data_IF_918599810517
#
_entry.id   IF_918599810517
#
_cell.length_a   1.000
_cell.length_b   1.000
_cell.length_c   1.000
_cell.angle_alpha   90.00
_cell.angle_beta   90.00
_cell.angle_gamma   90.00
#
_symmetry.space_group_name_H-M   'P 1'
#
loop_
_entity.id
_entity.type
_entity.pdbx_description
1 polymer ?
#
# COMPACT_ATOMS: atom_id res chain seq x y z
N UNK A 1 -22.72 -46.54 3.81
CA UNK A 1 -22.84 -44.95 3.62
C UNK A 1 -21.38 -44.84 4.30
N UNK A 2 -20.59 -45.00 3.45
CA UNK A 2 -19.06 -44.46 3.38
C UNK A 2 -18.45 -44.32 1.86
N UNK A 3 -18.62 -42.96 1.64
CA UNK A 3 -17.94 -42.48 0.31
C UNK A 3 -18.04 -41.08 0.08
N UNK A 4 -18.92 -40.13 1.10
CA UNK A 4 -18.81 -38.56 0.56
C UNK A 4 -17.78 -37.42 1.21
N UNK A 5 -16.76 -38.14 1.71
CA UNK A 5 -15.64 -37.34 2.62
C UNK A 5 -14.76 -36.79 1.92
N UNK A 6 -14.29 -38.06 1.11
CA UNK A 6 -13.03 -37.93 0.60
C UNK A 6 -12.82 -37.14 -0.71
N UNK A 7 -13.77 -36.50 -1.21
CA UNK A 7 -13.60 -35.42 -2.59
C UNK A 7 -13.48 -34.08 -1.80
N UNK A 8 -14.38 -34.05 -0.99
CA UNK A 8 -14.39 -33.00 -0.49
C UNK A 8 -12.64 -32.51 0.81
N UNK A 9 -12.49 -33.02 1.37
CA UNK A 9 -10.68 -32.71 2.15
C UNK A 9 -9.84 -33.04 1.14
N UNK A 10 -9.96 -33.92 0.07
CA UNK A 10 -8.69 -33.60 -1.54
C UNK A 10 -8.93 -31.91 -2.10
N UNK A 11 -10.41 -31.69 -2.09
CA UNK A 11 -10.40 -30.00 -2.41
C UNK A 11 -10.28 -29.41 -1.46
N UNK A 12 -10.40 -29.30 -0.12
CA UNK A 12 -9.45 -28.43 0.75
C UNK A 12 -8.15 -28.39 0.76
N UNK A 13 -7.66 -29.71 0.98
CA UNK A 13 -6.30 -29.82 0.84
C UNK A 13 -5.52 -29.08 -0.25
N UNK A 14 -5.93 -29.46 -1.03
CA UNK A 14 -5.69 -28.73 -2.85
C UNK A 14 -5.22 -26.98 -2.28
N UNK A 15 -6.88 -26.39 -2.04
CA UNK A 15 -7.08 -25.12 -1.99
C UNK A 15 -5.90 -24.11 -0.96
N UNK A 16 -5.74 -25.30 0.15
CA UNK A 16 -4.96 -25.34 1.26
C UNK A 16 -3.49 -25.15 0.90
N UNK A 17 -2.96 -26.00 -0.40
CA UNK A 17 -1.83 -25.73 -0.77
C UNK A 17 -1.36 -24.63 -1.86
N UNK A 18 -2.80 -24.36 -2.42
CA UNK A 18 -2.69 -23.23 -3.27
C UNK A 18 -2.33 -21.78 -2.57
N UNK A 19 -3.19 -21.65 -1.52
CA UNK A 19 -2.84 -20.46 -0.83
C UNK A 19 -1.95 -20.65 0.13
N UNK A 20 -1.00 -21.69 0.23
CA UNK A 20 0.12 -21.80 0.88
C UNK A 20 1.24 -21.54 0.36
N UNK A 21 1.26 -21.75 -1.57
CA UNK A 21 2.47 -21.34 -2.05
C UNK A 21 2.42 -19.69 -2.47
N UNK A 22 0.73 -19.45 -2.81
CA UNK A 22 0.67 -18.18 -2.59
C UNK A 22 1.56 -17.31 -1.51
N UNK A 23 1.05 -17.25 -0.32
CA UNK A 23 1.57 -16.56 0.75
C UNK A 23 2.82 -17.07 1.06
N UNK A 24 3.74 -18.28 0.81
CA UNK A 24 5.48 -18.28 0.39
C UNK A 24 5.47 -17.16 -0.86
N UNK A 25 5.09 -17.71 -1.97
CA UNK A 25 5.69 -16.41 -2.85
C UNK A 25 6.11 -14.95 -2.93
N UNK A 26 4.85 -14.69 -2.14
CA UNK A 26 4.04 -13.22 -1.89
C UNK A 26 5.32 -12.78 -0.67
N UNK A 27 5.84 -13.39 0.38
CA UNK A 27 6.49 -13.36 1.21
C UNK A 27 7.84 -13.38 0.56
N UNK A 28 8.37 -14.10 -0.39
CA UNK A 28 10.00 -14.19 -0.79
C UNK A 28 9.84 -12.89 -2.06
N UNK A 29 8.43 -12.25 -2.54
CA UNK A 29 8.37 -11.21 -3.42
C UNK A 29 8.70 -9.91 -1.92
N UNK A 30 8.02 -9.99 -1.33
CA UNK A 30 8.02 -8.95 -0.12
C UNK A 30 9.40 -8.68 0.63
N UNK A 31 10.00 -9.68 0.68
CA UNK A 31 11.80 -9.91 1.38
C UNK A 31 12.71 -9.07 0.36
N UNK A 32 12.50 -9.91 -0.89
CA UNK A 32 13.20 -8.76 -2.10
C UNK A 32 12.98 -7.61 -2.46
N UNK A 33 11.75 -7.43 -1.84
CA UNK A 33 11.49 -5.95 -1.69
C UNK A 33 11.74 -5.11 -0.72
N UNK A 34 12.32 -5.84 0.35
CA UNK A 34 12.70 -5.53 1.88
C UNK A 34 14.51 -5.15 1.33
N UNK A 35 14.61 -6.22 1.18
CA UNK A 35 16.30 -5.97 0.63
C UNK A 35 16.79 -4.83 -0.51
N UNK A 36 16.08 -4.99 -1.55
CA UNK A 36 16.13 -3.81 -2.55
C UNK A 36 15.99 -2.78 -1.58
N UNK A 37 15.09 -1.97 -0.88
CA UNK A 37 14.95 -1.06 -0.54
C UNK A 37 16.29 -0.47 0.93
N UNK A 38 16.81 -1.67 1.92
CA UNK A 38 17.91 -1.63 2.64
C UNK A 38 19.09 -1.38 1.75
N UNK A 39 19.56 -1.80 0.98
CA UNK A 39 20.42 -1.18 -0.07
C UNK A 39 20.24 0.09 -0.41
N UNK A 40 18.96 0.74 -0.99
CA UNK A 40 19.14 1.79 -1.18
C UNK A 40 19.73 2.81 -0.20
N UNK A 41 18.98 2.51 1.07
CA UNK A 41 19.38 3.28 2.59
C UNK A 41 20.69 3.31 3.02
N UNK A 42 21.37 2.21 3.15
CA UNK A 42 22.76 1.97 2.82
C UNK A 42 23.89 2.43 1.80
N UNK A 43 23.50 2.26 0.85
CA UNK A 43 24.05 2.30 -0.28
C UNK A 43 24.56 4.50 -0.70
N UNK A 44 22.92 4.92 -1.04
CA UNK A 44 22.73 6.47 -1.24
C UNK A 44 23.60 7.30 0.07
N UNK A 45 23.75 7.97 -0.16
CA UNK A 45 24.10 9.62 0.09
C UNK A 45 22.87 9.86 1.21
N UNK A 46 22.33 10.18 2.58
CA UNK A 46 21.21 10.86 3.23
C UNK A 46 20.63 12.03 1.98
N UNK A 47 21.69 12.78 1.34
CA UNK A 47 20.64 13.56 0.38
C UNK A 47 19.94 13.06 -0.53
N UNK A 48 20.73 12.17 -1.21
CA UNK A 48 20.36 11.12 -2.75
C UNK A 48 19.01 10.26 -2.29
N UNK A 49 19.12 9.71 -0.77
CA UNK A 49 17.74 9.10 -0.38
C UNK A 49 16.80 9.67 0.29
N UNK A 50 17.44 11.14 0.92
CA UNK A 50 15.32 12.02 0.84
C UNK A 50 15.48 12.47 -0.97
N UNK A 51 15.66 12.58 -1.79
CA UNK A 51 15.35 13.01 -2.71
C UNK A 51 14.67 11.79 -3.36
N UNK A 52 14.97 10.67 -3.35
CA UNK A 52 14.31 9.11 -3.71
C UNK A 52 13.31 9.33 -2.86
N UNK A 53 13.03 9.26 -1.63
CA UNK A 53 11.89 9.20 -0.25
C UNK A 53 10.65 10.11 -1.04
N UNK A 54 11.42 11.48 -1.38
CA UNK A 54 10.30 12.43 -2.22
C UNK A 54 9.61 12.01 -3.47
N UNK A 55 10.51 11.38 -4.27
CA UNK A 55 9.92 10.83 -5.28
C UNK A 55 9.21 9.67 -5.34
N UNK A 56 9.54 8.79 -4.39
CA UNK A 56 8.34 6.98 -4.39
C UNK A 56 7.18 7.91 -4.08
N UNK A 57 7.03 8.68 -2.94
CA UNK A 57 6.45 9.24 -2.26
C UNK A 57 5.22 9.78 -2.89
N UNK A 58 5.71 10.57 -3.80
CA UNK A 58 4.74 11.74 -4.84
C UNK A 58 4.26 11.00 -5.76
N UNK A 59 5.72 9.75 -5.77
CA UNK A 59 4.72 8.56 -7.42
C UNK A 59 3.79 7.69 -6.68
N UNK A 60 3.34 7.69 -5.52
CA UNK A 60 2.84 6.87 -5.00
C UNK A 60 1.72 7.30 -4.30
N UNK A 61 1.97 9.00 -4.11
CA UNK A 61 0.45 9.56 -4.36
C UNK A 61 -0.25 9.81 -5.41
N UNK A 62 0.64 10.56 -6.76
CA UNK A 62 -0.25 10.14 -7.96
C UNK A 62 -0.92 9.52 -8.29
N UNK A 63 -0.36 7.86 -8.17
CA UNK A 63 -0.96 6.48 -8.58
C UNK A 63 -2.10 6.22 -7.66
N UNK A 64 -2.37 6.65 -6.31
CA UNK A 64 -3.39 6.70 -5.55
C UNK A 64 -4.58 7.31 -5.70
N UNK A 65 -4.38 8.33 -6.38
CA UNK A 65 -4.79 9.33 -6.57
C UNK A 65 -5.63 9.00 -8.21
N UNK A 66 -4.93 8.69 -8.99
CA UNK A 66 -5.30 8.12 -10.16
C UNK A 66 -6.18 7.02 -10.18
N UNK A 67 -6.24 6.06 -8.76
CA UNK A 67 -7.02 4.90 -8.52
C UNK A 67 -8.55 4.87 -8.23
N UNK A 68 -8.62 6.32 -7.55
CA UNK A 68 -10.10 6.54 -6.94
C UNK A 68 -11.03 6.07 -7.68
N UNK A 69 -11.52 4.65 -6.97
CA UNK A 69 -12.66 3.64 -7.62
C UNK A 69 -12.50 2.73 -8.44
N UNK A 70 -11.32 3.43 -9.13
CA UNK A 70 -11.49 2.62 -10.22
C UNK A 70 -11.26 1.08 -10.08
N UNK A 71 -10.17 0.59 -9.41
CA UNK A 71 -9.85 -0.40 -9.02
C UNK A 71 -11.36 -1.21 -8.45
N UNK A 72 -11.82 -0.31 -7.69
CA UNK A 72 -13.68 -0.92 -7.30
C UNK A 72 -14.44 -1.29 -8.05
N UNK A 73 -14.56 -0.12 -8.80
CA UNK A 73 -15.68 -0.56 -10.48
C UNK A 73 -14.79 -1.48 -11.18
N UNK A 74 -14.13 -1.31 -11.74
CA UNK A 74 -13.67 -2.62 -12.42
C UNK A 74 -13.39 -3.85 -11.91
N UNK A 75 -13.59 -4.48 -10.54
CA UNK A 75 -13.32 -5.48 -9.57
C UNK A 75 -15.18 -6.18 -9.86
N UNK A 76 -15.82 -5.09 -9.67
CA UNK A 76 -17.55 -5.27 -9.63
C UNK A 76 -18.28 -5.02 -10.74
N UNK A 77 -17.94 -4.57 -11.79
CA UNK A 77 -18.13 -4.64 -13.08
C UNK A 77 -17.44 -5.85 -13.54
N UNK A 78 -16.06 -6.21 -13.75
CA UNK A 78 -15.35 -7.25 -14.40
C UNK A 78 -15.97 -8.47 -13.79
N UNK A 79 -16.09 -8.39 -12.57
CA UNK A 79 -16.72 -9.89 -11.97
C UNK A 79 -17.95 -10.53 -12.86
N UNK A 80 -18.94 -9.80 -13.73
CA UNK A 80 -20.09 -10.11 -14.34
C UNK A 80 -19.82 -10.48 -15.45
N UNK A 81 -18.50 -10.01 -16.48
CA UNK A 81 -18.27 -9.92 -17.82
C UNK A 81 -16.67 -10.27 -18.38
N UNK A 82 -16.05 -10.85 -17.06
CA UNK A 82 -14.76 -11.53 -17.40
C UNK A 82 -14.42 -12.83 -18.07
N UNK A 83 -15.58 -13.53 -18.55
CA UNK A 83 -15.78 -14.19 -19.60
C UNK A 83 -15.30 -14.46 -20.96
N UNK A 84 -16.20 -13.33 -21.25
CA UNK A 84 -16.54 -12.66 -22.60
C UNK A 84 -15.26 -11.41 -22.88
N UNK A 85 -14.16 -12.26 -23.76
CA UNK A 85 -13.26 -11.72 -24.20
C UNK A 85 -13.21 -10.01 -24.76
N UNK A 86 -14.14 -9.91 -25.55
CA UNK A 86 -14.81 -8.76 -26.16
C UNK A 86 -15.03 -7.57 -25.13
N UNK A 87 -16.46 -7.57 -24.55
CA UNK A 87 -17.13 -7.48 -23.53
C UNK A 87 -15.85 -6.91 -22.31
N UNK A 88 -14.77 -7.67 -21.77
CA UNK A 88 -13.77 -7.47 -21.13
C UNK A 88 -12.35 -6.59 -21.59
N UNK A 89 -12.83 -6.93 -22.48
CA UNK A 89 -11.64 -5.61 -23.20
C UNK A 89 -12.18 -4.55 -23.37
N UNK A 90 -13.47 -3.85 -23.32
CA UNK A 90 -14.08 -2.88 -23.53
C UNK A 90 -14.11 -2.15 -22.32
N UNK A 91 -14.23 -2.86 -21.09
CA UNK A 91 -14.11 -2.85 -19.80
C UNK A 91 -12.46 -1.86 -19.43
N UNK A 92 -11.75 -2.85 -19.90
CA UNK A 92 -10.22 -2.60 -19.07
C UNK A 92 -10.09 -0.74 -19.92
N UNK A 93 -10.44 -1.28 -21.43
CA UNK A 93 -10.21 0.19 -22.20
C UNK A 93 -10.97 1.19 -21.78
N UNK A 94 -11.98 1.03 -21.30
CA UNK A 94 -12.65 2.26 -20.47
C UNK A 94 -11.58 2.66 -19.30
N UNK A 95 -11.46 1.74 -18.79
CA UNK A 95 -10.75 2.02 -17.34
C UNK A 95 -9.50 2.98 -17.61
N UNK A 96 -8.68 2.35 -18.80
CA UNK A 96 -7.36 2.75 -18.60
C UNK A 96 -7.43 4.54 -19.50
N UNK A 97 -8.80 4.93 -20.16
CA UNK A 97 -9.11 5.56 -20.29
C UNK A 97 -9.57 6.48 -19.12
N UNK A 98 -9.78 6.15 -18.34
CA UNK A 98 -10.49 7.12 -16.73
C UNK A 98 -9.17 6.96 -16.33
N UNK A 99 -8.68 6.24 -15.81
CA UNK A 99 -6.92 6.11 -15.14
C UNK A 99 -6.54 7.54 -15.32
N UNK A 100 -6.21 7.29 -16.57
CA UNK A 100 -5.46 8.17 -17.44
C UNK A 100 -5.67 10.02 -17.04
N UNK A 101 -6.92 9.46 -17.76
CA UNK A 101 -7.42 11.27 -17.45
C UNK A 101 -7.66 11.48 -15.46
N UNK A 102 -7.63 11.12 -14.34
CA UNK A 102 -7.66 11.15 -13.32
C UNK A 102 -6.07 11.21 -13.39
N UNK A 103 -5.02 10.52 -13.52
CA UNK A 103 -3.50 10.26 -13.89
C UNK A 103 -3.08 12.05 -13.90
N UNK A 104 -3.64 12.37 -15.09
CA UNK A 104 -2.87 13.34 -15.58
C UNK A 104 -3.58 14.96 -14.83
N UNK A 105 -4.75 14.87 -13.98
CA UNK A 105 -5.28 15.46 -13.04
C UNK A 105 -4.29 16.05 -12.19
N UNK A 106 -3.93 14.33 -11.60
CA UNK A 106 -3.00 14.06 -9.99
C UNK A 106 -1.86 14.40 -10.77
N UNK A 107 -1.31 14.61 -11.84
CA UNK A 107 0.20 15.09 -12.27
C UNK A 107 0.19 16.46 -12.31
N UNK A 108 -0.83 17.04 -12.63
CA UNK A 108 -0.65 18.65 -12.68
C UNK A 108 -0.74 19.23 -11.34
N UNK A 109 -1.39 18.68 -10.45
CA UNK A 109 -1.37 19.03 -9.22
C UNK A 109 -0.22 18.66 -8.16
N UNK A 110 0.30 17.18 -8.65
CA UNK A 110 1.65 17.18 -7.38
C UNK A 110 2.26 17.52 -7.87
N UNK A 111 3.09 17.69 -9.83
CA UNK A 111 4.19 17.54 -9.96
C UNK A 111 5.18 19.18 -9.67
N UNK A 112 4.23 19.72 -9.07
CA UNK A 112 4.52 21.72 -8.90
C UNK A 112 5.09 21.00 -7.07
N UNK A 113 4.05 20.23 -6.50
CA UNK A 113 4.40 20.28 -4.93
C UNK A 113 6.28 19.00 -5.01
N UNK A 114 5.87 18.23 -5.83
CA UNK A 114 7.21 17.37 -5.80
C UNK A 114 8.53 18.49 -6.38
N UNK A 115 8.51 19.25 -7.55
CA UNK A 115 9.10 19.98 -7.50
C UNK A 115 10.25 20.88 -6.62
N UNK A 116 8.83 21.46 -5.96
CA UNK A 116 9.35 22.16 -4.57
C UNK A 116 9.71 21.80 -3.55
N UNK A 117 9.41 20.79 -3.14
CA UNK A 117 9.79 19.98 -2.23
C UNK A 117 11.40 19.14 -2.43
N UNK A 118 11.83 18.86 -3.78
CA UNK A 118 13.39 18.47 -4.49
C UNK A 118 14.29 19.76 -4.36
N UNK A 119 13.97 20.56 -4.50
CA UNK A 119 14.21 22.40 -4.98
C UNK A 119 14.54 22.56 -3.45
N UNK A 120 13.41 22.66 -2.65
CA UNK A 120 13.60 22.72 -1.29
C UNK A 120 14.37 22.15 -0.20
N UNK A 121 14.89 20.94 -0.42
CA UNK A 121 15.99 19.98 -0.02
C UNK A 121 17.14 20.11 -0.50
N UNK A 122 17.47 20.65 -1.59
CA UNK A 122 18.75 20.99 -2.01
C UNK A 122 19.04 20.67 -3.80
N UNK A 123 17.94 20.17 -4.27
CA UNK A 123 18.28 19.67 -5.50
C UNK A 123 18.34 20.24 -6.51
N UNK A 124 19.50 20.41 -7.24
CA UNK A 124 19.47 20.97 -8.40
C UNK A 124 18.31 21.78 -9.31
N UNK A 125 18.01 22.54 -10.20
CA UNK A 125 16.94 22.87 -11.18
C UNK A 125 16.96 21.39 -12.62
N UNK A 126 18.13 21.21 -12.70
CA UNK A 126 18.19 19.84 -13.63
C UNK A 126 18.15 19.30 -13.34
N UNK A 127 18.98 18.85 -12.00
CA UNK A 127 18.73 17.11 -11.62
C UNK A 127 17.17 16.86 -11.38
N UNK A 128 16.24 17.89 -10.83
CA UNK A 128 15.09 18.06 -10.33
C UNK A 128 14.29 17.94 -12.02
N UNK A 129 14.76 18.35 -12.84
CA UNK A 129 13.59 17.65 -14.02
C UNK A 129 13.89 16.60 -14.34
N UNK A 130 14.83 16.05 -15.01
CA UNK A 130 15.33 15.12 -14.65
C UNK A 130 14.80 13.91 -14.01
N UNK A 131 14.78 13.60 -12.83
CA UNK A 131 14.35 13.23 -11.72
C UNK A 131 12.92 12.97 -12.08
N UNK A 132 11.80 14.34 -12.00
CA UNK A 132 10.33 14.57 -12.52
C UNK A 132 10.21 13.87 -13.53
N UNK A 133 11.03 13.85 -14.69
CA UNK A 133 10.56 12.99 -16.15
C UNK A 133 10.53 11.25 -15.93
N UNK A 134 11.86 11.12 -15.02
CA UNK A 134 11.93 9.59 -14.88
C UNK A 134 10.85 8.63 -13.92
N UNK A 135 10.35 10.22 -12.88
CA UNK A 135 8.99 9.68 -11.77
C UNK A 135 7.91 9.42 -12.82
N UNK A 136 7.83 10.52 -13.76
CA UNK A 136 6.17 10.94 -14.37
C UNK A 136 6.24 9.65 -15.41
N UNK A 137 7.07 9.21 -16.16
CA UNK A 137 7.45 7.60 -17.15
C UNK A 137 7.39 6.36 -16.28
N UNK A 138 7.41 6.11 -14.75
CA UNK A 138 7.35 5.22 -14.16
C UNK A 138 5.85 5.45 -13.39
N UNK A 139 5.47 6.58 -13.25
CA UNK A 139 3.95 6.33 -13.04
C UNK A 139 3.27 5.55 -14.24
N UNK A 140 3.10 6.69 -15.86
CA UNK A 140 2.38 6.25 -16.19
C UNK A 140 2.23 4.83 -16.66
N UNK A 141 3.60 4.10 -16.49
CA UNK A 141 3.55 2.77 -16.75
C UNK A 141 2.95 1.72 -15.48
N UNK A 142 3.25 2.60 -14.20
CA UNK A 142 2.02 1.84 -13.37
C UNK A 142 0.82 1.97 -13.37
N UNK A 143 0.22 3.36 -13.61
CA UNK A 143 -1.44 3.49 -14.60
C UNK A 143 -1.64 2.05 -15.24
N UNK A 144 -0.80 1.71 -16.00
CA UNK A 144 -1.79 0.84 -16.98
C UNK A 144 -1.29 -0.33 -16.21
N UNK A 145 -0.12 -0.55 -15.88
CA UNK A 145 0.16 -1.63 -15.07
C UNK A 145 -1.19 -1.77 -13.49
N UNK A 146 -1.88 -1.44 -13.30
CA UNK A 146 -2.84 -1.03 -12.11
C UNK A 146 -4.42 -1.56 -12.80
N UNK A 147 -4.18 -1.50 -14.05
CA UNK A 147 -5.69 -1.68 -14.62
C UNK A 147 -5.55 -3.16 -15.22
N UNK A 148 -4.51 -3.35 -15.82
CA UNK A 148 -4.09 -4.87 -16.47
C UNK A 148 -4.63 -5.68 -15.06
N UNK A 149 -3.25 -5.78 -13.50
CA UNK A 149 -3.72 -6.77 -13.36
C UNK A 149 -4.80 -7.59 -12.57
N UNK A 150 -5.97 -6.44 -13.13
CA UNK A 150 -7.32 -7.02 -12.75
C UNK A 150 -7.78 -8.00 -13.39
N UNK A 151 -6.78 -8.05 -14.59
CA UNK A 151 -7.44 -9.47 -15.85
C UNK A 151 -7.24 -10.54 -15.08
N UNK A 152 -5.92 -11.16 -14.95
CA UNK A 152 -5.16 -12.60 -13.93
C UNK A 152 -6.37 -12.35 -13.23
N UNK A 153 -6.12 -11.51 -11.90
CA UNK A 153 -7.30 -11.73 -10.67
C UNK A 153 -8.49 -12.14 -10.58
N UNK A 154 -9.25 -11.40 -11.61
CA UNK A 154 -10.63 -12.10 -11.98
C UNK A 154 -10.73 -13.26 -12.81
N UNK A 155 -9.20 -13.80 -13.39
CA UNK A 155 -9.26 -15.28 -13.88
C UNK A 155 -8.49 -16.34 -13.15
N UNK A 156 -8.78 -16.06 -11.39
CA UNK A 156 -7.83 -16.61 -10.70
C UNK A 156 -6.44 -17.22 -11.29
N UNK A 157 -6.29 -16.43 -12.33
CA UNK A 157 -4.09 -16.93 -12.65
C UNK A 157 -3.64 -16.33 -11.75
N UNK A 158 -3.72 -16.86 -10.36
CA UNK A 158 -2.69 -16.26 -9.43
C UNK A 158 -1.20 -16.65 -9.80
N UNK A 159 -0.90 -17.46 -10.26
CA UNK A 159 0.75 -18.02 -10.71
C UNK A 159 1.38 -17.56 -11.28
N UNK A 160 0.56 -16.28 -12.73
CA UNK A 160 0.98 -15.46 -13.28
C UNK A 160 1.35 -14.20 -12.61
N UNK A 161 0.53 -13.71 -11.89
CA UNK A 161 0.63 -12.37 -10.83
C UNK A 161 2.17 -12.79 -9.96
N UNK A 162 2.07 -13.66 -9.03
CA UNK A 162 3.33 -14.04 -8.74
C UNK A 162 4.96 -14.53 -9.34
N UNK A 163 4.11 -14.39 -10.63
CA UNK A 163 5.61 -15.02 -11.62
C UNK A 163 6.12 -13.50 -12.53
N UNK A 164 5.01 -12.67 -12.61
CA UNK A 164 5.47 -11.19 -13.31
C UNK A 164 6.03 -10.89 -11.81
N UNK A 165 5.57 -10.43 -10.63
CA UNK A 165 6.30 -9.77 -9.39
C UNK A 165 7.43 -10.16 -8.57
N UNK A 166 7.15 -11.84 -9.17
CA UNK A 166 8.62 -12.61 -8.25
C UNK A 166 9.96 -12.04 -9.70
N UNK A 167 9.64 -11.87 -11.02
CA UNK A 167 10.73 -11.62 -11.95
C UNK A 167 11.07 -9.97 -11.63
N UNK A 168 10.18 -9.02 -11.64
CA UNK A 168 10.09 -7.65 -11.47
C UNK A 168 10.91 -7.58 -10.60
N UNK A 169 10.82 -8.60 -9.05
CA UNK A 169 11.39 -7.92 -8.02
C UNK A 169 12.69 -8.30 -7.69
N UNK A 170 13.12 -9.41 -8.16
CA UNK A 170 14.55 -10.18 -8.42
C UNK A 170 15.10 -9.27 -9.72
N UNK A 171 14.35 -8.90 -10.81
CA UNK A 171 15.40 -7.61 -11.65
C UNK A 171 15.79 -6.60 -11.33
N UNK A 172 14.98 -5.85 -10.61
CA UNK A 172 15.03 -4.84 -9.86
C UNK A 172 16.26 -4.83 -8.70
N UNK A 173 16.58 -5.65 -7.63
CA UNK A 173 17.41 -6.37 -6.70
C UNK A 173 18.34 -6.75 -7.53
N UNK A 174 18.79 -7.25 -8.51
CA UNK A 174 20.14 -7.48 -9.54
C UNK A 174 20.48 -6.52 -9.94
N UNK A 175 19.99 -5.88 -10.89
CA UNK A 175 20.27 -4.53 -11.27
C UNK A 175 20.60 -3.66 -10.33
N UNK A 176 19.93 -3.19 -8.89
CA UNK A 176 20.72 -2.40 -8.08
C UNK A 176 22.08 -3.01 -7.14
N UNK A 177 21.73 -4.06 -7.39
CA UNK A 177 23.09 -4.67 -6.93
C UNK A 177 24.40 -4.55 -7.61
N UNK A 178 24.06 -4.67 -9.10
CA UNK A 178 25.28 -4.34 -9.87
C UNK A 178 25.67 -2.91 -10.05
N UNK A 179 24.75 -1.99 -10.14
CA UNK A 179 24.74 -0.87 -10.20
C UNK A 179 25.28 -0.16 -8.95
N UNK A 180 25.11 -0.76 -7.71
CA UNK A 180 26.12 -0.04 -6.44
C UNK A 180 27.11 -0.02 -6.58
N UNK A 181 28.14 -0.90 -7.48
CA UNK A 181 29.54 -0.92 -7.61
C UNK A 181 30.18 0.37 -8.71
N UNK A 182 29.08 0.88 -9.21
CA UNK A 182 29.61 2.42 -10.42
C UNK A 182 29.04 3.56 -9.83
N UNK A 183 27.84 3.48 -9.77
CA UNK A 183 27.33 4.93 -9.38
C UNK A 183 25.82 4.66 -9.17
N UNK A 184 25.45 4.70 -7.96
CA UNK A 184 23.87 4.95 -7.84
C UNK A 184 23.60 6.11 -6.78
N UNK A 185 22.74 6.55 -7.43
CA UNK A 185 22.17 8.03 -7.05
C UNK A 185 20.31 8.30 -6.97
N UNK A 186 19.65 8.89 -6.25
CA UNK A 186 18.50 8.56 -6.69
C UNK A 186 17.55 8.78 -7.96
N UNK A 187 17.96 9.48 -9.03
CA UNK A 187 17.95 9.42 -10.49
C UNK A 187 17.74 7.72 -11.00
N UNK A 188 19.07 7.30 -10.62
CA UNK A 188 19.32 5.94 -10.98
C UNK A 188 18.54 5.03 -10.41
N UNK A 189 18.30 5.31 -9.10
CA UNK A 189 17.36 4.26 -8.20
C UNK A 189 15.89 4.28 -8.71
N UNK A 190 15.01 5.18 -8.93
CA UNK A 190 14.15 5.85 -9.63
C UNK A 190 13.98 5.15 -11.31
N UNK A 191 15.20 5.33 -11.97
CA UNK A 191 15.12 4.36 -13.21
C UNK A 191 15.17 2.97 -13.25
N UNK A 192 15.42 2.39 -12.32
CA UNK A 192 16.06 1.39 -12.33
C UNK A 192 14.26 0.56 -11.88
N UNK A 193 13.77 1.54 -11.10
CA UNK A 193 12.12 1.50 -10.28
C UNK A 193 11.32 1.03 -11.74
N UNK A 194 11.70 2.53 -12.65
CA UNK A 194 11.05 2.63 -13.81
C UNK A 194 10.98 1.21 -14.81
N UNK A 195 12.60 0.80 -15.12
CA UNK A 195 12.60 -0.25 -15.94
C UNK A 195 11.68 -1.56 -15.47
N UNK A 196 12.22 -1.56 -14.28
CA UNK A 196 11.51 -2.97 -13.59
C UNK A 196 9.95 -3.21 -13.89
N UNK A 197 9.39 -1.69 -13.54
CA UNK A 197 7.75 -1.52 -14.36
C UNK A 197 7.89 -1.86 -15.56
N UNK A 198 8.57 -1.39 -16.07
CA UNK A 198 8.62 -1.62 -17.66
C UNK A 198 8.73 -3.56 -18.08
N UNK A 199 9.47 -3.88 -17.58
CA UNK A 199 9.33 -5.36 -17.71
C UNK A 199 8.13 -5.99 -17.40
N UNK A 200 7.15 -5.69 -16.13
CA UNK A 200 6.56 -6.53 -15.43
C UNK A 200 5.24 -5.77 -16.75
N UNK A 201 5.17 -4.65 -16.86
CA UNK A 201 4.00 -4.23 -17.83
C UNK A 201 4.09 -5.09 -19.26
N UNK A 202 5.29 -5.01 -19.60
CA UNK A 202 5.40 -5.55 -21.13
C UNK A 202 5.05 -7.39 -21.14
N UNK A 203 5.62 -7.92 -19.55
CA UNK A 203 5.52 -9.49 -19.93
C UNK A 203 3.74 -9.86 -19.31
N UNK A 204 2.91 -8.76 -18.63
CA UNK A 204 1.68 -8.68 -18.29
C UNK A 204 0.86 -7.61 -19.18
N UNK A 205 1.24 -7.29 -20.38
CA UNK A 205 0.02 -6.91 -21.53
C UNK A 205 0.61 -8.16 -22.62
N UNK A 206 1.60 -9.01 -22.60
CA UNK A 206 1.69 -9.81 -24.13
C UNK A 206 0.93 -10.79 -23.31
N UNK A 207 0.30 -11.30 -21.71
CA UNK A 207 -0.49 -12.36 -21.58
C UNK A 207 -1.75 -11.84 -21.54
N UNK A 208 -2.13 -10.60 -21.21
CA UNK A 208 -3.38 -10.27 -21.25
C UNK A 208 -3.91 -9.75 -22.57
N UNK A 209 -3.09 -9.38 -24.26
CA UNK A 209 -3.37 -9.61 -24.94
C UNK A 209 -3.97 -11.12 -25.60
N UNK A 210 -3.60 -12.12 -25.09
CA UNK A 210 -3.63 -13.14 -25.26
C UNK A 210 -5.02 -13.64 -24.85
N UNK A 211 -5.56 -12.71 -23.98
CA UNK A 211 -6.88 -13.33 -22.88
C UNK A 211 -7.96 -12.27 -23.12
N UNK A 212 -7.93 -11.34 -23.64
CA UNK A 212 -9.32 -9.84 -23.50
C UNK A 212 -8.73 -9.54 -25.22
N UNK A 213 -10.11 -8.70 -25.67
CA UNK A 213 -9.35 -7.77 -26.90
C UNK A 213 -9.12 -6.55 -26.16
N UNK A 214 -7.73 -6.17 -26.55
CA UNK A 214 -6.94 -4.89 -25.96
C UNK A 214 -7.82 -3.75 -27.44
N UNK A 215 -8.05 -4.30 -28.34
CA UNK A 215 -8.53 -2.92 -29.15
C UNK A 215 -10.20 -2.66 -28.96
N UNK A 216 -10.74 -3.29 -28.42
CA UNK A 216 -11.84 -3.40 -28.16
C UNK A 216 -12.26 -1.79 -27.83
N UNK A 217 -13.23 -1.12 -28.63
CA UNK A 217 -13.79 0.53 -28.12
C UNK A 217 -14.34 0.63 -26.46
N UNK A 218 -14.10 1.91 -26.02
CA UNK A 218 -14.24 2.49 -24.89
C UNK A 218 -16.30 2.37 -24.56
N UNK A 219 -16.64 1.85 -23.57
CA UNK A 219 -18.23 1.41 -23.11
C UNK A 219 -18.60 2.91 -22.19
N UNK A 220 -19.54 3.07 -22.58
CA UNK A 220 -19.95 5.05 -22.56
C UNK A 220 -20.95 4.46 -20.88
N UNK A 221 -21.58 2.91 -20.92
CA UNK A 221 -22.18 3.06 -19.39
C UNK A 221 -20.87 2.12 -18.56
N UNK A 222 -20.07 1.66 -18.93
CA UNK A 222 -19.16 1.43 -17.53
C UNK A 222 -18.14 2.62 -17.58
N UNK A 223 -17.63 3.80 -17.96
CA UNK A 223 -17.74 4.75 -17.64
C UNK A 223 -18.29 5.40 -16.86
N UNK A 224 -19.42 5.76 -16.93
CA UNK A 224 -20.83 6.35 -15.90
C UNK A 224 -21.11 5.44 -14.87
N UNK A 225 -20.58 4.28 -15.08
CA UNK A 225 -20.82 3.36 -13.56
C UNK A 225 -19.23 3.84 -12.77
N UNK A 226 -17.81 3.92 -13.51
CA UNK A 226 -17.10 3.93 -13.31
C UNK A 226 -16.69 5.52 -12.18
N UNK A 227 -17.21 6.38 -13.14
CA UNK A 227 -17.59 8.10 -12.54
C UNK A 227 -18.45 7.64 -10.95
N UNK A 228 -19.81 6.91 -10.98
CA UNK A 228 -20.64 6.73 -10.19
C UNK A 228 -19.80 5.86 -9.03
N UNK A 229 -19.30 5.27 -9.16
CA UNK A 229 -18.36 4.79 -8.01
C UNK A 229 -16.80 5.75 -7.60
N UNK A 230 -16.19 6.91 -8.44
CA UNK A 230 -14.63 7.85 -7.76
C UNK A 230 -15.99 8.59 -7.49
N UNK A 231 -16.98 9.51 -7.25
CA UNK A 231 -17.79 10.67 -6.67
C UNK A 231 -18.17 9.52 -5.67
N UNK A 232 -18.62 8.44 -5.18
CA UNK A 232 -18.88 7.98 -3.53
C UNK A 232 -18.13 7.99 -3.12
N UNK A 233 -16.06 7.69 -3.70
CA UNK A 233 -14.93 7.41 -3.21
C UNK A 233 -14.12 8.40 -2.88
N UNK A 234 -13.89 9.42 -3.43
CA UNK A 234 -13.39 10.26 -3.62
C UNK A 234 -12.92 11.17 -2.94
N UNK A 235 -13.38 11.67 -2.04
CA UNK A 235 -13.27 12.26 -0.66
C UNK A 235 -12.53 11.36 0.56
N UNK A 236 -13.10 10.00 0.67
CA UNK A 236 -12.38 9.18 1.11
C UNK A 236 -11.08 8.88 1.27
N UNK A 237 -11.17 8.76 -0.21
CA UNK A 237 -9.76 8.21 -0.62
C UNK A 237 -8.55 9.39 -1.17
N UNK A 238 -8.99 10.36 -1.52
CA UNK A 238 -8.21 11.82 -1.05
C UNK A 238 -8.36 11.82 0.64
N UNK A 239 -8.33 11.82 1.39
CA UNK A 239 -8.19 11.99 2.61
C UNK A 239 -7.49 10.67 3.08
N UNK A 240 -7.47 9.39 2.68
CA UNK A 240 -6.19 8.40 3.08
C UNK A 240 -5.41 8.72 2.28
N UNK A 241 -5.38 8.82 1.23
CA UNK A 241 -3.90 9.59 0.70
C UNK A 241 -3.21 10.53 0.98
N UNK A 242 -3.61 11.72 1.56
CA UNK A 242 -2.65 12.83 1.99
C UNK A 242 -2.79 12.00 3.65
N UNK A 243 -3.57 11.22 4.43
CA UNK A 243 -2.84 11.09 5.55
C UNK A 243 -1.63 10.06 5.55
N UNK A 244 -2.19 9.04 4.88
CA UNK A 244 -0.87 7.85 4.42
C UNK A 244 0.81 8.79 4.10
N UNK A 245 0.72 9.64 3.61
CA UNK A 245 2.03 10.74 3.20
C UNK A 245 1.92 11.52 3.83
N UNK A 246 1.29 12.04 4.88
CA UNK A 246 1.57 13.03 6.20
C UNK A 246 2.79 13.47 6.22
N UNK A 247 3.23 12.19 6.81
CA UNK A 247 4.78 12.43 8.20
C UNK A 247 5.37 12.84 6.69
N UNK A 248 6.08 12.33 5.65
CA UNK A 248 6.98 12.49 4.49
C UNK A 248 6.57 14.13 4.03
N UNK A 249 5.21 14.47 3.64
CA UNK A 249 5.32 16.09 3.67
C UNK A 249 5.58 17.01 4.57
N UNK A 250 5.15 16.40 5.86
CA UNK A 250 5.69 17.19 6.77
C UNK A 250 6.60 17.53 7.25
N UNK A 251 7.66 16.66 6.92
CA UNK A 251 9.08 16.71 7.41
C UNK A 251 9.50 16.84 6.12
N UNK A 252 9.34 16.70 4.79
CA UNK A 252 9.67 17.62 3.49
C UNK A 252 9.13 18.82 3.79
N UNK A 253 8.65 19.25 4.04
CA UNK A 253 7.87 20.75 4.10
C UNK A 253 9.00 21.60 5.59
N UNK A 254 8.75 21.24 6.30
CA UNK A 254 8.99 22.26 7.71
C UNK A 254 10.30 21.65 7.93
N UNK A 255 11.35 20.73 7.87
CA UNK A 255 12.30 20.11 8.07
C UNK A 255 13.42 21.10 7.42
N UNK A 256 14.44 21.38 9.20
CA UNK A 256 15.59 22.09 8.69
C UNK A 256 16.68 21.25 7.46
N UNK A 257 16.92 20.05 7.87
CA UNK A 257 17.55 18.98 7.12
C UNK A 257 17.17 18.59 6.60
N UNK A 258 18.04 18.51 5.47
CA UNK A 258 17.65 17.02 4.41
C UNK A 258 17.54 15.77 4.68
N UNK A 259 18.54 15.58 5.55
CA UNK A 259 19.10 14.19 6.29
C UNK A 259 17.45 13.76 6.76
N UNK A 260 16.77 14.38 7.70
CA UNK A 260 15.48 14.33 8.57
C UNK A 260 14.55 13.82 7.09
N UNK A 261 14.34 14.03 6.10
CA UNK A 261 13.77 13.34 5.31
C UNK A 261 14.44 12.15 4.78
N UNK A 262 15.42 11.67 5.23
CA UNK A 262 15.99 10.33 4.58
C UNK A 262 15.78 9.57 5.78
N UNK A 263 16.25 10.16 7.11
CA UNK A 263 15.34 9.21 8.18
C UNK A 263 14.58 8.71 8.48
N UNK A 264 13.18 9.71 8.21
CA UNK A 264 11.82 9.07 8.06
C UNK A 264 11.82 7.99 6.88
N UNK A 265 12.03 8.18 5.83
CA UNK A 265 12.11 7.32 4.41
C UNK A 265 12.89 6.05 5.18
N UNK A 266 14.02 5.74 5.69
CA UNK A 266 14.79 4.87 5.72
C UNK A 266 14.23 4.02 7.36
N UNK A 267 13.58 4.94 8.35
CA UNK A 267 12.80 4.25 9.55
C UNK A 267 11.52 3.54 9.01
N UNK A 268 10.95 4.47 8.10
CA UNK A 268 9.75 3.61 7.21
C UNK A 268 10.11 2.51 6.61
N UNK A 269 10.82 1.94 6.13
CA UNK A 269 11.75 0.63 5.87
C UNK A 269 11.12 -0.63 6.43
N UNK A 270 11.45 -0.40 7.99
CA UNK A 270 11.62 -1.09 8.92
C UNK A 270 9.98 -1.74 9.22
N UNK A 271 8.86 -0.25 9.18
CA UNK A 271 7.60 -0.53 9.05
C UNK A 271 6.81 -1.80 8.25
N UNK A 272 7.50 -2.00 6.82
CA UNK A 272 7.35 -2.80 6.17
C UNK A 272 7.06 -4.14 6.83
N UNK A 273 7.52 -4.44 7.87
CA UNK A 273 7.63 -5.98 8.37
C UNK A 273 6.20 -6.34 8.54
N UNK A 274 5.38 -5.14 8.74
CA UNK A 274 3.34 -5.54 8.90
C UNK A 274 2.75 -5.16 7.69
N UNK A 275 4.11 -5.12 6.27
CA UNK A 275 3.45 -5.54 5.67
C UNK A 275 2.92 -7.09 5.01
N UNK A 276 3.72 -7.85 5.47
CA UNK A 276 3.38 -9.55 5.08
C UNK A 276 2.15 -9.71 6.12
N UNK A 277 2.27 -9.38 7.53
CA UNK A 277 0.92 -9.25 8.05
C UNK A 277 -0.31 -8.97 8.09
N UNK A 278 -0.40 -7.74 7.18
CA UNK A 278 -1.30 -7.13 6.41
C UNK A 278 -1.74 -8.30 5.14
N UNK A 279 -0.96 -8.31 4.43
CA UNK A 279 -1.23 -9.76 3.69
C UNK A 279 -1.64 -10.44 3.65
N UNK A 280 -1.42 -11.31 5.08
CA UNK A 280 -1.77 -12.54 5.32
C UNK A 280 -3.90 -12.31 5.98
N UNK A 281 -3.46 -11.27 6.47
CA UNK A 281 -4.92 -10.82 7.27
C UNK A 281 -6.09 -11.10 6.08
N UNK A 282 -5.00 -9.92 5.11
CA UNK A 282 -6.56 -10.16 4.12
C UNK A 282 -6.57 -10.98 3.01
N UNK A 283 -5.87 -11.78 3.18
CA UNK A 283 -5.97 -12.50 2.29
C UNK A 283 -6.49 -14.32 2.94
N UNK A 284 -6.15 -14.41 3.69
CA UNK A 284 -6.55 -15.81 5.02
C UNK A 284 -7.83 -15.30 5.98
N UNK A 285 -7.44 -14.00 6.69
CA UNK A 285 -8.11 -14.56 8.24
C UNK A 285 -9.73 -13.30 7.52
N UNK A 286 -9.15 -12.27 6.91
CA UNK A 286 -10.52 -11.66 6.59
C UNK A 286 -11.58 -11.89 5.81
N UNK A 287 -11.37 -13.00 4.54
CA UNK A 287 -12.54 -13.89 4.20
C UNK A 287 -12.87 -14.88 5.14
N UNK A 288 -12.09 -15.60 6.11
CA UNK A 288 -12.61 -16.66 6.38
C UNK A 288 -13.43 -16.02 7.56
N UNK A 289 -12.80 -14.72 8.14
CA UNK A 289 -13.92 -13.76 8.98
C UNK A 289 -15.65 -13.63 8.69
N UNK A 290 -15.45 -13.13 7.45
CA UNK A 290 -16.59 -12.93 6.55
C UNK A 290 -17.42 -14.07 6.66
N UNK A 291 -17.06 -15.07 6.29
CA UNK A 291 -17.63 -16.11 5.99
C UNK A 291 -18.85 -17.09 7.34
N UNK A 292 -18.18 -16.64 8.43
CA UNK A 292 -17.93 -17.16 10.01
C UNK A 292 -19.94 -16.55 10.23
N UNK A 293 -21.34 -17.38 10.26
CA UNK A 293 -22.17 -17.18 10.44
C UNK A 293 -22.35 -17.15 12.20
N UNK A 294 -21.47 -18.47 12.76
CA UNK A 294 -21.83 -18.68 13.99
C UNK A 294 -21.81 -17.80 15.05
N UNK A 295 -22.28 -16.56 16.03
CA UNK A 295 -22.04 -15.49 16.84
C UNK A 295 -20.75 -16.08 18.03
N UNK A 296 -20.73 -16.92 18.17
CA UNK A 296 -19.51 -17.79 19.07
C UNK A 296 -18.01 -18.18 18.44
N UNK A 297 -18.56 -18.68 17.35
CA UNK A 297 -17.16 -19.15 16.24
C UNK A 297 -16.45 -17.62 15.48
N UNK A 298 -17.48 -16.71 15.64
CA UNK A 298 -17.27 -14.84 15.22
C UNK A 298 -16.69 -14.43 16.19
N UNK A 299 -17.03 -14.29 17.60
CA UNK A 299 -15.70 -13.80 18.77
C UNK A 299 -14.53 -14.23 18.76
N UNK A 300 -15.06 -15.78 19.03
CA UNK A 300 -13.60 -16.88 18.63
C UNK A 300 -12.52 -15.87 18.49
N UNK A 301 -12.86 -15.90 16.50
CA UNK A 301 -12.16 -16.05 15.60
C UNK A 301 -11.70 -14.60 15.83
N UNK A 302 -12.47 -13.52 15.82
CA UNK A 302 -11.73 -12.10 16.11
C UNK A 302 -11.08 -11.59 16.75
N UNK A 303 -11.36 -12.23 18.54
CA UNK A 303 -10.13 -12.09 19.27
C UNK A 303 -9.06 -12.83 19.11
N UNK A 304 -9.34 -14.44 18.35
CA UNK A 304 -7.87 -14.85 17.82
C UNK A 304 -6.96 -13.99 17.05
N UNK A 305 -7.60 -13.41 16.02
CA UNK A 305 -7.27 -12.42 14.99
C UNK A 305 -6.44 -10.87 15.96
N UNK A 306 -7.33 -10.19 16.83
CA UNK A 306 -6.98 -9.20 16.94
C UNK A 306 -6.00 -9.61 18.08
N UNK A 307 -6.10 -10.70 18.91
CA UNK A 307 -4.70 -11.04 19.63
C UNK A 307 -3.75 -11.58 19.32
N UNK A 308 -3.99 -12.32 17.83
CA UNK A 308 -2.09 -12.29 17.07
C UNK A 308 -1.64 -11.47 16.77
N UNK A 309 -2.39 -10.46 16.06
CA UNK A 309 -1.82 -8.96 15.62
C UNK A 309 -1.49 -8.09 16.78
N UNK A 310 -1.88 -8.46 17.92
CA UNK A 310 -1.30 -6.99 18.81
C UNK A 310 -0.04 -8.37 19.38
N UNK A 311 -0.36 -9.56 20.08
CA UNK A 311 0.80 -9.99 20.20
C UNK A 311 2.20 -10.12 19.66
N UNK A 312 2.21 -10.08 17.97
CA UNK A 312 3.19 -9.84 16.82
C UNK A 312 3.32 -8.52 17.18
N UNK A 313 2.58 -7.27 17.53
CA UNK A 313 3.27 -5.98 17.30
C UNK A 313 3.59 -5.53 18.77
N UNK A 314 3.04 -6.08 19.92
CA UNK A 314 3.92 -5.98 20.77
C UNK A 314 5.18 -6.61 21.00
N UNK A 315 5.34 -7.60 20.20
CA UNK A 315 6.60 -8.43 20.01
C UNK A 315 7.71 -7.27 19.04
N UNK A 316 7.21 -6.82 17.98
CA UNK A 316 8.34 -6.00 16.99
C UNK A 316 8.30 -4.60 18.29
N UNK A 317 7.09 -3.97 18.92
CA UNK A 317 7.97 -2.68 19.79
C UNK A 317 8.44 -3.12 20.68
N UNK A 318 8.35 -4.34 21.46
CA UNK A 318 9.53 -5.24 22.72
C UNK A 318 11.00 -5.15 21.88
N UNK A 319 11.04 -5.82 20.89
CA UNK A 319 12.14 -5.53 19.71
C UNK A 319 12.71 -4.59 19.75
N UNK A 320 11.86 -3.71 18.98
CA UNK A 320 12.77 -2.52 18.69
C UNK A 320 13.09 -1.41 20.39
N UNK A 321 12.48 -1.45 21.29
CA UNK A 321 12.72 -0.89 23.00
C UNK A 321 14.05 -1.36 23.06
N UNK A 322 14.32 -3.06 23.08
CA UNK A 322 15.21 -3.76 23.64
C UNK A 322 16.13 -3.81 23.27
N UNK A 323 16.65 -3.77 21.95
CA UNK A 323 17.32 -3.88 20.37
C UNK A 323 17.56 -3.01 20.22
N UNK A 324 17.07 -1.85 19.88
CA UNK A 324 17.69 -0.73 19.20
C UNK A 324 18.73 -0.74 18.26
N UNK A 325 19.83 -0.83 18.59
CA UNK A 325 20.96 -0.82 17.63
C UNK A 325 20.84 -1.97 16.74
N UNK A 326 20.17 -3.32 16.83
CA UNK A 326 20.17 -4.60 16.37
C UNK A 326 18.72 -3.57 14.86
N UNK A 327 17.99 -3.17 15.29
CA UNK A 327 17.12 -2.86 13.93
C UNK A 327 17.62 -1.57 13.40
N UNK A 328 18.47 -0.58 14.16
CA UNK A 328 19.01 0.33 13.64
C UNK A 328 20.22 -0.04 12.71
N UNK A 329 20.96 -1.53 12.90
CA UNK A 329 21.95 -1.78 12.00
C UNK A 329 21.34 -1.97 10.73
N UNK A 330 20.07 -2.42 11.00
CA UNK A 330 20.14 -3.25 9.54
C UNK A 330 20.02 -1.63 8.22
N UNK A 331 19.64 -0.64 8.95
CA UNK A 331 19.56 0.45 7.74
C UNK A 331 20.94 1.17 7.84
N UNK A 332 22.02 0.94 8.99
CA UNK A 332 23.40 1.10 8.79
C UNK A 332 23.78 2.69 9.68
N UNK A 333 25.21 2.59 9.91
CA UNK A 333 25.71 3.35 10.43
C UNK A 333 25.32 4.78 10.47
N UNK A 334 24.80 5.28 9.40
CA UNK A 334 24.22 6.78 9.20
C UNK A 334 23.60 6.79 9.82
N UNK A 335 22.14 5.97 10.26
CA UNK A 335 21.16 5.93 11.04
C UNK A 335 20.73 5.54 12.55
N UNK A 336 22.01 5.20 13.02
CA UNK A 336 22.49 4.98 14.39
C UNK A 336 21.85 5.45 15.79
N UNK A 337 21.89 6.71 15.54
CA UNK A 337 21.73 7.65 16.62
C UNK A 337 19.95 7.51 16.40
N UNK A 338 18.80 7.37 15.58
CA UNK A 338 17.36 7.26 15.78
C UNK A 338 17.07 6.33 16.77
N UNK A 339 17.61 6.04 18.10
CA UNK A 339 17.15 5.30 18.88
C UNK A 339 15.31 5.71 19.26
N UNK A 340 14.86 6.73 19.74
CA UNK A 340 13.86 7.74 19.80
C UNK A 340 12.95 7.46 18.99
N UNK A 341 13.30 8.35 17.39
CA UNK A 341 12.25 7.76 16.59
C UNK A 341 11.87 6.81 16.28
N UNK A 342 13.32 5.55 16.22
CA UNK A 342 12.33 4.10 15.73
C UNK A 342 11.62 3.70 16.34
N UNK A 343 11.19 3.76 17.69
CA UNK A 343 9.85 4.14 18.50
C UNK A 343 8.78 4.22 18.12
N UNK A 344 9.14 5.56 18.09
CA UNK A 344 7.65 6.54 17.58
C UNK A 344 7.36 6.06 16.03
N UNK A 345 8.60 5.57 15.19
CA UNK A 345 7.97 4.80 13.99
C UNK A 345 7.22 3.51 14.11
N UNK A 346 7.79 2.72 14.86
CA UNK A 346 7.55 1.31 15.13
C UNK A 346 6.16 1.42 15.44
N UNK A 347 5.62 2.18 16.77
CA UNK A 347 4.44 2.62 17.25
C UNK A 347 3.76 3.41 16.49
N UNK A 348 3.59 4.19 15.55
CA UNK A 348 3.20 4.08 14.34
C UNK A 348 2.53 3.35 13.35
N UNK A 349 3.29 2.98 13.07
CA UNK A 349 3.60 0.98 12.09
C UNK A 349 2.25 0.19 13.30
N UNK A 350 2.37 -0.23 14.18
CA UNK A 350 1.84 -1.21 15.14
C UNK A 350 -0.29 -0.04 14.80
N UNK A 351 -0.02 0.88 15.21
CA UNK A 351 -1.19 1.86 15.29
C UNK A 351 -2.05 1.31 14.45
N UNK A 352 -0.91 1.72 12.73
CA UNK A 352 -1.67 1.34 11.55
C UNK A 352 -2.37 0.23 11.34
N UNK A 353 -1.17 -0.73 11.96
CA UNK A 353 -1.66 -2.70 11.69
C UNK A 353 -2.84 -3.15 12.57
N UNK A 354 -2.73 -2.40 13.75
CA UNK A 354 -3.84 -3.04 14.24
C UNK A 354 -5.66 -2.02 14.02
N UNK A 355 -5.62 -0.63 13.29
CA UNK A 355 -6.62 0.05 12.42
C UNK A 355 -6.77 -0.50 11.52
N UNK A 356 -5.77 -1.30 10.41
CA UNK A 356 -6.53 -1.55 9.62
C UNK A 356 -6.51 -3.08 9.50
N UNK A 357 -6.56 -3.90 10.72
CA UNK A 357 -7.10 -5.08 11.02
C UNK A 357 -8.53 -4.81 11.46
N UNK A 358 -8.70 -4.20 12.58
CA UNK A 358 -10.24 -3.24 12.93
C UNK A 358 -11.11 -3.13 12.05
N UNK A 359 -10.63 -1.93 10.39
CA UNK A 359 -11.16 -1.55 9.82
C UNK A 359 -11.46 -2.73 8.46
N UNK A 360 -10.52 -3.89 8.28
CA UNK A 360 -10.97 -5.07 7.99
C UNK A 360 -11.85 -5.99 7.73
N UNK A 361 -11.76 -5.90 9.21
CA UNK A 361 -13.02 -6.70 9.88
C UNK A 361 -14.15 -6.36 9.78
N UNK A 362 -14.40 -5.29 10.05
CA UNK A 362 -15.34 -4.10 10.51
C UNK A 362 -16.31 -4.24 8.98
N UNK A 363 -15.61 -3.69 8.00
CA UNK A 363 -15.87 -3.92 6.51
C UNK A 363 -16.34 -5.21 5.73
N UNK A 364 -15.18 -6.24 6.33
CA UNK A 364 -15.87 -7.34 5.64
C UNK A 364 -17.38 -8.08 6.01
N UNK A 365 -17.61 -7.21 7.58
CA UNK A 365 -19.60 -7.67 7.60
C UNK A 365 -20.28 -6.24 7.76
N UNK A 366 -19.83 -5.63 7.23
CA UNK A 366 -20.68 -4.59 6.73
C UNK A 366 -20.97 -2.97 8.00
N UNK A 367 -19.68 -3.00 8.90
CA UNK A 367 -20.03 -2.81 10.42
C UNK A 367 -19.35 -1.51 9.90
N UNK A 368 -19.66 -0.58 8.88
CA UNK A 368 -18.95 0.40 8.68
C UNK A 368 -19.66 1.69 9.07
N UNK A 369 -21.23 2.08 9.35
CA UNK A 369 -21.84 2.61 9.81
C UNK A 369 -21.52 3.72 10.80
N UNK A 370 -21.22 5.02 9.67
CA UNK A 370 -20.34 6.13 11.16
C UNK A 370 -19.37 6.29 10.50
N UNK A 371 -18.49 5.23 9.91
CA UNK A 371 -17.26 5.09 9.34
C UNK A 371 -16.22 6.84 8.72
N UNK A 372 -17.74 7.66 7.92
CA UNK A 372 -17.09 9.16 7.81
C UNK A 372 -16.59 10.06 9.12
N UNK A 373 -16.93 9.85 10.47
CA UNK A 373 -16.41 10.31 11.40
C UNK A 373 -15.16 10.57 11.41
N UNK A 374 -14.21 9.43 11.20
CA UNK A 374 -12.67 9.37 10.87
C UNK A 374 -12.15 10.52 10.08
N UNK A 375 -12.72 10.94 9.44
CA UNK A 375 -12.27 12.56 8.72
C UNK A 375 -12.47 13.24 9.84
N UNK A 376 -13.83 13.65 10.39
CA UNK A 376 -13.28 15.46 11.24
C UNK A 376 -12.99 14.52 12.49
N UNK A 377 -12.65 13.36 12.79
CA UNK A 377 -12.13 13.38 14.40
C UNK A 377 -11.02 13.28 13.84
N UNK A 378 -9.61 13.09 12.96
CA UNK A 378 -8.28 13.09 12.32
C UNK A 378 -7.91 14.84 12.23
N UNK A 379 -9.05 15.45 11.79
CA UNK A 379 -8.48 16.30 11.39
C UNK A 379 -8.62 17.44 12.89
N UNK A 380 -9.78 17.65 13.59
CA UNK A 380 -9.76 17.70 14.93
C UNK A 380 -8.70 17.15 16.03
N UNK A 381 -8.00 16.61 15.87
CA UNK A 381 -6.71 15.82 16.75
C UNK A 381 -5.45 16.48 15.98
N UNK A 382 -5.64 16.75 14.78
CA UNK A 382 -4.33 17.39 14.18
C UNK A 382 -4.32 19.07 14.32
N UNK A 383 -5.59 19.36 14.50
CA UNK A 383 -5.64 20.87 14.35
C UNK A 383 -5.08 21.06 15.76
N UNK A 384 -5.88 20.31 17.33
CA UNK A 384 -5.20 20.43 18.35
C UNK A 384 -4.03 20.06 18.48
N UNK A 385 -3.21 19.46 17.74
CA UNK A 385 -2.01 19.06 18.11
C UNK A 385 -0.73 20.23 17.21
N UNK A 386 -1.41 21.01 16.85
CA UNK A 386 -0.49 21.79 15.81
C UNK A 386 0.14 22.45 16.31
N UNK A 387 -0.54 23.42 17.51
CA UNK A 387 0.45 24.31 18.24
C UNK A 387 1.65 23.82 19.56
N UNK A 388 1.40 22.29 19.50
CA UNK A 388 2.42 21.54 20.51
C UNK A 388 3.17 20.87 20.17
N UNK A 389 3.28 21.30 18.24
CA UNK A 389 4.24 20.29 17.74
C UNK A 389 5.39 21.13 17.01
N UNK A 390 7.06 20.40 17.15
CA UNK A 390 7.48 21.25 16.55
C UNK A 390 8.36 20.25 14.96
N UNK A 391 7.31 20.87 13.88
CA UNK A 391 7.29 20.04 12.67
C UNK A 391 8.80 20.01 11.78
N UNK A 392 10.18 20.58 12.67
CA UNK A 392 11.36 21.13 12.26
C UNK A 392 11.84 19.73 12.44
N UNK A 393 11.31 18.61 13.46
CA UNK A 393 11.93 17.96 14.21
C UNK A 393 11.20 16.51 13.30
N UNK A 394 12.13 15.47 13.15
CA UNK A 394 11.46 14.13 12.80
C UNK A 394 10.77 13.83 13.99
N UNK A 395 11.42 14.19 15.54
CA UNK A 395 10.55 13.18 16.80
C UNK A 395 9.30 13.79 16.26
N UNK A 396 9.19 15.29 16.54
CA UNK A 396 7.86 16.34 16.45
C UNK A 396 6.78 15.90 15.61
N UNK A 397 7.42 15.64 13.93
CA UNK A 397 6.74 14.75 13.11
C UNK A 397 5.97 13.58 13.12
N UNK A 398 6.74 12.72 13.98
CA UNK A 398 6.53 11.17 13.89
C UNK A 398 4.96 10.70 15.39
N UNK A 399 5.84 11.82 16.17
CA UNK A 399 4.73 11.95 17.53
C UNK A 399 2.99 12.70 16.89
N UNK A 400 3.14 13.55 16.39
CA UNK A 400 1.89 14.33 15.67
C UNK A 400 0.91 13.29 14.36
N UNK A 401 2.23 12.38 13.98
CA UNK A 401 2.09 11.27 13.13
C UNK A 401 1.29 10.14 14.04
N UNK A 402 1.37 9.99 14.97
CA UNK A 402 1.13 8.57 16.32
C UNK A 402 -0.09 9.02 16.81
N UNK A 403 0.02 10.33 17.47
CA UNK A 403 -1.03 10.37 18.16
C UNK A 403 -2.76 10.73 17.49
N UNK A 404 -2.67 11.80 16.33
CA UNK A 404 -3.41 11.84 15.51
C UNK A 404 -3.80 10.24 14.80
N UNK A 405 -3.29 9.25 14.62
CA UNK A 405 -4.06 8.05 14.20
C UNK A 405 -4.75 7.68 15.24
N UNK A 406 -4.61 8.12 16.70
CA UNK A 406 -5.14 7.32 17.94
C UNK A 406 -6.99 7.65 17.41
N UNK A 407 -7.75 8.45 17.24
CA UNK A 407 -8.91 8.49 17.14
C UNK A 407 -9.65 7.69 16.19
N UNK A 408 -9.27 7.33 15.16
CA UNK A 408 -9.16 6.14 14.30
C UNK A 408 -9.44 4.92 14.18
N UNK A 409 -8.29 4.25 15.57
CA UNK A 409 -8.20 3.25 16.09
C UNK A 409 -9.50 3.27 17.07
N UNK A 410 -10.60 4.36 17.71
CA UNK A 410 -11.39 3.97 18.70
C UNK A 410 -12.21 4.13 18.24
N UNK A 411 -12.36 4.77 17.28
CA UNK A 411 -13.57 4.75 16.68
C UNK A 411 -14.31 2.97 15.78
N UNK A 412 -12.48 2.18 15.70
CA UNK A 412 -12.94 1.23 14.34
C UNK A 412 -13.28 0.28 16.24
N UNK A 413 -12.75 0.39 16.66
CA UNK A 413 -13.17 -0.48 18.05
C UNK A 413 -14.63 -0.10 18.43
N UNK A 414 -15.17 1.04 18.34
CA UNK A 414 -16.63 1.52 19.05
C UNK A 414 -17.31 0.70 17.29
N UNK A 415 -16.82 0.89 16.65
CA UNK A 415 -17.50 0.34 15.16
C UNK A 415 -17.91 -1.72 15.53
N UNK A 416 -17.01 -2.11 15.71
CA UNK A 416 -16.69 -3.58 15.74
C UNK A 416 -17.85 -3.75 17.19
N UNK A 417 -17.52 -2.92 18.24
CA UNK A 417 -18.79 -3.45 19.38
C UNK A 417 -19.96 -3.15 19.70
N UNK A 418 -20.34 -1.92 18.02
CA UNK A 418 -21.44 -1.89 17.55
C UNK A 418 -22.25 -2.92 17.07
N UNK A 419 -21.45 -3.83 15.78
CA UNK A 419 -21.44 -4.61 14.94
C UNK A 419 -21.59 -5.83 15.84
N UNK A 420 -20.79 -6.13 16.39
CA UNK A 420 -21.15 -7.06 17.47
C UNK A 420 -22.49 -7.18 18.19
N UNK A 421 -23.12 -5.99 18.88
CA UNK A 421 -24.57 -6.08 19.51
C UNK A 421 -25.32 -6.26 18.39
N UNK A 422 -25.60 -5.49 17.16
CA UNK A 422 -26.89 -6.26 15.81
C UNK A 422 -26.46 -7.15 15.31
N UNK A 423 -24.90 -7.97 15.56
CA UNK A 423 -25.11 -8.82 15.13
C UNK A 423 -25.57 -10.37 15.83
N UNK A 424 -25.73 -9.80 17.21
CA UNK A 424 -26.50 -10.88 18.21
C UNK A 424 -28.11 -10.66 18.18
N UNK A 425 -28.71 -9.21 17.95
CA UNK A 425 -29.91 -9.20 17.92
C UNK A 425 -30.59 -9.80 16.42
N UNK A 426 -30.03 -9.96 15.33
CA UNK A 426 -30.94 -10.40 14.28
C UNK A 426 -31.06 -12.29 14.79
N UNK A 427 -32.43 -12.08 14.66
CA UNK A 427 -33.12 -13.54 14.82
C UNK A 427 -32.26 -14.50 13.56
N UNK A 428 -32.22 -15.88 13.55
CA UNK A 428 -31.35 -16.75 13.23
C UNK A 428 -32.61 -17.11 11.94
#
# INVERSE_FOLDING_TARGET
MEGGSAPIIRRAFQRAKIVGNFAIVQAVVQIIGFLSGILLVRTLEQREYAYFTIANTMQGTINLLADIGISVGLVSIGGRVWQDRHRFGQLISTALSVRRKLGAVAIIIVTPVLYFLLVKNGASFFYTAVLIVVVLAGLLIQLSLGVLNVVPRLRSDIARIQSIDLTGAIARLLVLVTLMYFFLNAGVAVAVATATLLLQYAMLRNYVAGVIDLDAPENAEDRAAMFGFIRKLAANAVFYCLQGQITVFLISFFARRTSSVAEVGALGRLAMIFAVLSNLLTNVFVPAFARCQSARKLRWLYAAIIGGVSAFSLLVLCGAEIFPDQFLFVLGSKYAHLHRELLLMVGGAVLSALTGTFWALNASKAWVAGSWLYIPLTLAAQIALIPYTDFSSVMGVLTFNLISAIPNLLLNIVLSYRGFRSFQSAPG
#
